data_IF_129699476393
#
_entry.id   IF_129699476393
#
_cell.length_a   1.000
_cell.length_b   1.000
_cell.length_c   1.000
_cell.angle_alpha   90.00
_cell.angle_beta   90.00
_cell.angle_gamma   90.00
#
_symmetry.space_group_name_H-M   'P 1'
#
loop_
_entity.id
_entity.type
_entity.pdbx_description
1 polymer ?
#
# COMPACT_ATOMS: atom_id res chain seq x y z
N UNK A 1 -11.16 -26.75 -11.44
CA UNK A 1 -9.46 -26.35 -11.53
C UNK A 1 -9.60 -24.88 -11.97
N UNK A 2 -9.90 -24.17 -11.29
CA UNK A 2 -9.52 -22.73 -11.49
C UNK A 2 -8.30 -22.43 -12.44
N UNK A 3 -8.11 -22.29 -14.09
CA UNK A 3 -6.90 -21.30 -14.18
C UNK A 3 -7.08 -20.39 -13.60
N UNK A 4 -6.26 -19.69 -12.41
CA UNK A 4 -5.91 -19.02 -12.00
C UNK A 4 -4.58 -18.30 -13.23
N UNK A 5 -5.33 -17.28 -14.41
CA UNK A 5 -4.55 -16.80 -14.82
C UNK A 5 -3.60 -15.96 -14.68
N UNK A 6 -2.52 -16.05 -14.81
CA UNK A 6 -1.37 -15.19 -13.51
C UNK A 6 -1.66 -13.86 -14.31
N UNK A 7 -2.20 -13.05 -13.05
CA UNK A 7 -2.14 -11.94 -13.48
C UNK A 7 -1.10 -11.02 -14.27
N UNK A 8 -0.84 -10.19 -15.01
CA UNK A 8 0.50 -10.06 -15.18
C UNK A 8 1.09 -8.08 -14.53
N UNK A 9 1.65 -8.59 -14.21
CA UNK A 9 2.46 -7.24 -13.17
C UNK A 9 2.19 -5.82 -14.11
N UNK A 10 1.52 -5.01 -13.07
CA UNK A 10 1.34 -3.48 -13.23
C UNK A 10 -0.05 -3.72 -14.05
N UNK A 11 -0.81 -5.29 -14.13
CA UNK A 11 -2.24 -4.94 -14.50
C UNK A 11 -2.95 -4.63 -13.28
N UNK A 12 -4.30 -3.73 -13.25
CA UNK A 12 -5.52 -3.51 -12.18
C UNK A 12 -6.82 -3.56 -12.21
N UNK A 13 -7.64 -4.02 -11.22
CA UNK A 13 -8.82 -4.33 -11.72
C UNK A 13 -9.34 -3.23 -10.95
N UNK A 14 -10.59 -2.70 -12.06
CA UNK A 14 -11.78 -1.41 -11.62
C UNK A 14 -12.54 -2.35 -10.33
N UNK A 15 -13.01 -1.60 -9.18
CA UNK A 15 -13.86 -1.50 -8.38
C UNK A 15 -15.02 -1.75 -8.52
N UNK A 16 -15.50 -1.58 -9.89
CA UNK A 16 -16.57 -1.81 -10.37
C UNK A 16 -17.72 -0.35 -10.13
N UNK A 17 -17.24 0.55 -9.67
CA UNK A 17 -17.89 1.99 -9.66
C UNK A 17 -18.47 2.57 -11.02
N UNK A 18 -19.35 3.53 -10.68
CA UNK A 18 -19.45 3.86 -12.03
C UNK A 18 -18.48 5.35 -12.31
N UNK A 19 -18.17 5.24 -13.41
CA UNK A 19 -16.68 6.39 -13.99
C UNK A 19 -17.27 7.72 -13.56
N UNK A 20 -16.60 8.88 -13.37
CA UNK A 20 -17.05 9.59 -12.73
C UNK A 20 -15.76 11.37 -13.37
N UNK A 21 -15.90 12.05 -13.18
CA UNK A 21 -15.12 13.60 -13.18
C UNK A 21 -13.52 13.27 -12.82
N UNK A 22 -12.21 13.55 -13.24
CA UNK A 22 -11.33 13.97 -12.87
C UNK A 22 -11.34 14.59 -11.35
N UNK A 23 -11.97 15.69 -11.01
CA UNK A 23 -12.06 16.64 -10.26
C UNK A 23 -12.58 15.32 -8.60
N UNK A 24 -13.80 14.79 -9.43
CA UNK A 24 -14.34 13.63 -8.19
C UNK A 24 -13.65 12.95 -7.45
N UNK A 25 -12.61 12.43 -8.43
CA UNK A 25 -11.28 11.66 -8.05
C UNK A 25 -10.70 11.97 -6.50
N UNK A 26 -10.26 11.28 -5.47
CA UNK A 26 -9.12 11.65 -4.53
C UNK A 26 -7.71 12.47 -4.93
N UNK A 27 -7.61 11.46 -6.35
CA UNK A 27 -6.19 12.41 -6.95
C UNK A 27 -6.58 13.62 -7.54
N UNK A 28 -7.84 14.05 -8.11
CA UNK A 28 -7.85 15.02 -8.77
C UNK A 28 -8.32 16.24 -7.91
N UNK A 29 -8.74 16.16 -7.01
CA UNK A 29 -8.58 16.89 -5.25
C UNK A 29 -7.64 16.94 -4.64
N UNK A 30 -6.73 16.38 -4.67
CA UNK A 30 -5.36 16.64 -4.38
C UNK A 30 -4.33 16.96 -5.45
N UNK A 31 -4.68 16.92 -6.85
CA UNK A 31 -3.56 17.05 -7.87
C UNK A 31 -4.28 18.01 -8.89
N UNK A 32 -5.18 19.23 -8.98
CA UNK A 32 -5.65 19.17 -9.67
C UNK A 32 -5.63 19.60 -11.43
N UNK A 33 -3.87 19.90 -11.27
CA UNK A 33 -3.51 20.10 -12.32
C UNK A 33 -2.35 19.04 -12.58
N UNK A 34 -2.68 17.82 -12.27
CA UNK A 34 -1.76 17.24 -12.86
C UNK A 34 -1.50 16.51 -13.99
N UNK A 35 -3.10 16.55 -14.58
CA UNK A 35 -2.83 16.13 -15.81
C UNK A 35 -3.81 17.18 -16.69
N UNK A 36 -2.51 18.88 -16.94
CA UNK A 36 -2.70 19.84 -17.82
C UNK A 36 -2.51 19.76 -19.01
N UNK A 37 -1.56 18.28 -19.65
CA UNK A 37 -1.34 17.91 -20.71
C UNK A 37 -2.93 17.45 -21.66
N UNK A 38 -4.04 17.13 -20.71
CA UNK A 38 -5.22 16.53 -21.02
C UNK A 38 -6.69 17.59 -21.17
N UNK A 39 -7.54 17.86 -22.42
CA UNK A 39 -8.45 18.72 -22.83
C UNK A 39 -8.90 18.76 -21.45
N UNK A 40 -9.65 19.76 -21.42
CA UNK A 40 -10.64 20.18 -20.43
C UNK A 40 -11.83 19.35 -19.92
N UNK A 41 -12.44 18.80 -21.37
CA UNK A 41 -13.59 17.76 -22.00
C UNK A 41 -13.36 16.27 -21.48
N UNK A 42 -12.33 16.32 -21.34
CA UNK A 42 -11.54 14.81 -20.92
C UNK A 42 -11.44 14.84 -19.75
N UNK A 43 -11.63 15.95 -18.73
CA UNK A 43 -11.16 16.54 -17.37
C UNK A 43 -12.56 16.14 -15.87
N UNK A 44 -13.57 16.83 -17.29
CA UNK A 44 -14.81 17.02 -16.72
C UNK A 44 -15.68 16.15 -17.13
N UNK A 45 -15.54 15.10 -18.10
CA UNK A 45 -16.76 14.36 -18.58
C UNK A 45 -16.24 13.09 -17.49
N UNK A 46 -17.14 11.81 -17.64
CA UNK A 46 -16.94 10.62 -16.40
C UNK A 46 -16.00 9.61 -17.34
N UNK A 47 -14.86 9.95 -17.38
CA UNK A 47 -13.78 9.68 -18.29
C UNK A 47 -13.07 9.00 -17.00
N UNK A 48 -12.95 8.98 -16.01
CA UNK A 48 -11.96 8.35 -14.63
C UNK A 48 -12.66 6.68 -14.01
N UNK A 49 -11.85 6.04 -14.37
CA UNK A 49 -12.08 4.53 -13.33
C UNK A 49 -11.04 4.65 -11.83
N UNK A 50 -11.71 4.33 -10.79
CA UNK A 50 -11.08 3.64 -9.99
C UNK A 50 -10.80 2.29 -9.93
N UNK A 51 -9.38 1.87 -9.32
CA UNK A 51 -9.57 0.55 -9.76
C UNK A 51 -8.89 -0.16 -8.12
N UNK A 52 -9.85 -1.47 -7.56
CA UNK A 52 -9.42 -1.66 -6.14
C UNK A 52 -8.27 -2.27 -6.18
N UNK A 53 -7.32 -2.96 -6.77
CA UNK A 53 -5.92 -3.22 -6.83
C UNK A 53 -5.36 -3.00 -7.97
N UNK A 54 -3.97 -3.34 -7.79
CA UNK A 54 -3.05 -4.06 -8.86
C UNK A 54 -1.93 -4.38 -8.60
N UNK A 55 -1.32 -5.15 -9.43
CA UNK A 55 -0.27 -6.32 -9.34
C UNK A 55 1.10 -5.08 -9.45
N UNK A 56 1.62 -5.78 -8.49
CA UNK A 56 3.46 -5.40 -8.48
C UNK A 56 4.31 -5.57 -9.23
N UNK A 57 5.37 -4.95 -9.47
CA UNK A 57 6.73 -5.88 -10.37
C UNK A 57 6.66 -7.18 -9.75
N UNK A 58 6.90 -7.58 -8.51
CA UNK A 58 7.15 -8.60 -7.58
C UNK A 58 6.07 -9.65 -7.56
N UNK A 59 4.58 -9.27 -8.22
CA UNK A 59 3.72 -10.30 -8.32
C UNK A 59 2.24 -9.75 -7.19
N UNK A 60 2.69 -9.35 -6.23
CA UNK A 60 2.00 -9.14 -5.64
C UNK A 60 0.98 -8.18 -5.53
N UNK A 61 -0.47 -8.40 -4.60
CA UNK A 61 -1.38 -7.95 -5.41
C UNK A 61 -1.15 -6.41 -4.18
N UNK A 62 -1.49 -5.31 -4.66
CA UNK A 62 -1.60 -3.58 -4.33
C UNK A 62 -3.00 -3.37 -4.19
N UNK A 63 -3.26 -2.98 -2.93
CA UNK A 63 -4.70 -2.22 -3.03
C UNK A 63 -4.78 -0.98 -1.96
N UNK A 64 -5.25 0.07 -2.47
CA UNK A 64 -5.38 1.09 -1.46
C UNK A 64 -5.96 1.12 -0.14
N UNK A 65 -5.10 1.64 0.38
CA UNK A 65 -4.66 1.33 1.79
C UNK A 65 -3.20 0.77 2.28
N UNK A 66 -2.55 0.24 1.55
CA UNK A 66 -1.44 -0.71 1.83
C UNK A 66 -0.61 0.14 1.39
N UNK A 67 0.27 -0.31 2.19
CA UNK A 67 1.76 0.50 2.18
C UNK A 67 3.03 -0.29 0.97
N UNK A 68 3.85 0.60 0.63
CA UNK A 68 4.70 0.30 -0.52
C UNK A 68 5.67 0.88 0.09
N UNK A 69 7.18 0.28 -0.67
CA UNK A 69 8.23 0.81 -1.18
C UNK A 69 8.40 1.32 -2.47
N UNK A 70 9.27 2.47 -2.66
CA UNK A 70 9.22 3.09 -4.60
C UNK A 70 10.65 3.19 -4.45
N UNK A 71 11.07 2.43 -5.47
CA UNK A 71 12.49 2.86 -5.65
C UNK A 71 12.56 3.32 -7.07
N UNK A 72 13.25 4.69 -6.20
CA UNK A 72 14.18 5.77 -7.44
C UNK A 72 15.39 5.21 -7.67
N UNK A 73 15.64 5.15 -8.72
CA UNK A 73 16.93 5.44 -9.58
C UNK A 73 18.28 5.81 -9.30
N UNK A 74 18.06 6.96 -8.69
CA UNK A 74 18.87 8.25 -8.62
C UNK A 74 19.81 7.59 -6.96
N UNK A 75 20.06 6.18 -6.71
CA UNK A 75 20.62 5.74 -5.35
C UNK A 75 20.32 6.54 -4.30
N UNK A 76 18.74 7.10 -4.55
CA UNK A 76 18.27 7.56 -2.68
C UNK A 76 17.67 6.74 -2.46
N UNK A 77 16.78 6.55 -1.17
CA UNK A 77 17.01 5.83 -0.22
C UNK A 77 15.37 5.38 -0.60
N UNK A 78 15.17 4.19 -0.51
CA UNK A 78 13.50 3.57 -1.04
C UNK A 78 12.53 4.69 -0.48
N UNK A 79 11.53 5.15 -0.79
CA UNK A 79 10.67 5.71 -0.36
C UNK A 79 9.38 4.91 -0.08
N UNK A 80 9.11 5.44 1.75
CA UNK A 80 7.81 4.55 1.62
C UNK A 80 6.33 5.15 2.22
N UNK A 81 5.80 4.62 1.00
CA UNK A 81 4.46 5.08 0.65
C UNK A 81 3.12 4.61 1.22
N UNK A 82 2.13 5.31 1.15
CA UNK A 82 0.52 4.41 1.09
C UNK A 82 -0.56 4.69 -0.12
N UNK A 83 -0.49 3.64 -0.64
CA UNK A 83 -1.38 3.49 -1.50
C UNK A 83 -2.64 4.35 -1.27
N UNK A 84 -3.20 5.53 -2.25
CA UNK A 84 -4.72 6.01 -1.65
C UNK A 84 -5.83 5.92 -2.25
N UNK A 85 -5.18 5.87 -3.68
CA UNK A 85 -5.95 5.30 -5.07
C UNK A 85 -5.16 5.28 -6.36
N UNK A 86 -5.77 4.33 -6.43
CA UNK A 86 -5.30 4.33 -7.88
C UNK A 86 -6.21 4.26 -9.06
N UNK A 87 -6.12 5.05 -10.43
CA UNK A 87 -6.91 5.65 -11.40
C UNK A 87 -6.64 5.04 -12.47
N UNK A 88 -7.43 4.96 -13.40
CA UNK A 88 -7.47 4.62 -15.25
C UNK A 88 -7.98 5.32 -15.63
N UNK A 89 -7.75 5.77 -17.09
CA UNK A 89 -8.53 6.61 -17.97
C UNK A 89 -8.82 5.33 -19.15
N UNK A 90 -10.33 6.29 -19.27
CA UNK A 90 -11.23 5.82 -20.36
C UNK A 90 -10.41 6.39 -21.80
N UNK A 91 -10.44 5.43 -22.61
CA UNK A 91 -9.52 5.28 -24.02
C UNK A 91 -8.38 5.43 -23.88
N UNK A 92 -7.74 5.37 -22.46
CA UNK A 92 -5.78 5.01 -22.43
C UNK A 92 -5.50 4.29 -22.99
N UNK A 93 -4.30 4.40 -23.59
CA UNK A 93 -3.56 3.04 -23.53
C UNK A 93 -3.65 1.96 -22.57
N UNK A 94 -3.73 2.96 -20.97
CA UNK A 94 -3.41 1.54 -20.17
C UNK A 94 -4.20 0.85 -20.07
N UNK A 95 -5.65 1.96 -20.03
CA UNK A 95 -7.00 0.60 -20.28
C UNK A 95 -7.43 -0.01 -20.90
N UNK A 96 -6.67 -0.11 -22.14
CA UNK A 96 -6.49 -1.04 -23.52
C UNK A 96 -5.41 -2.10 -22.54
N UNK A 97 -4.82 -1.67 -21.97
CA UNK A 97 -4.18 -2.96 -21.65
C UNK A 97 -4.28 -3.49 -19.43
N UNK A 98 -5.51 -2.71 -19.39
CA UNK A 98 -5.81 -3.10 -17.52
C UNK A 98 -4.56 -2.62 -16.92
N UNK A 99 -3.97 -1.80 -17.28
CA UNK A 99 -2.74 -1.11 -16.20
C UNK A 99 -3.41 0.44 -15.67
N UNK A 100 -3.12 0.42 -14.52
CA UNK A 100 -3.35 1.95 -14.11
C UNK A 100 -2.74 3.54 -15.05
N UNK A 101 -3.21 4.29 -15.03
CA UNK A 101 -2.87 5.65 -15.66
C UNK A 101 -1.73 6.14 -14.98
N UNK A 102 -2.48 6.10 -13.49
CA UNK A 102 -1.51 7.39 -12.17
C UNK A 102 -1.78 6.39 -10.78
N UNK A 103 -1.24 6.81 -10.00
CA UNK A 103 -1.17 6.05 -8.23
C UNK A 103 -1.11 7.16 -7.59
N UNK A 104 -1.97 7.38 -7.07
CA UNK A 104 -2.14 8.60 -5.63
C UNK A 104 -1.47 7.94 -4.34
N UNK A 105 -0.64 8.15 -3.76
CA UNK A 105 0.60 7.89 -2.80
C UNK A 105 0.65 8.76 -1.23
N UNK A 106 0.35 8.28 -0.70
CA UNK A 106 0.90 9.43 0.64
C UNK A 106 2.06 9.06 1.05
N UNK A 107 2.97 9.95 1.63
CA UNK A 107 4.37 9.52 2.17
C UNK A 107 4.24 8.85 3.07
N UNK A 108 5.46 8.12 3.76
CA UNK A 108 5.83 8.34 5.03
C UNK A 108 7.16 8.13 5.61
N UNK A 109 7.09 8.98 6.56
CA UNK A 109 8.99 8.95 7.15
C UNK A 109 8.82 7.42 8.61
N UNK A 110 9.61 6.76 8.26
CA UNK A 110 10.18 6.00 9.02
C UNK A 110 10.65 6.24 10.94
N UNK A 111 10.48 6.19 12.10
CA UNK A 111 10.51 7.08 12.60
C UNK A 111 10.30 5.96 14.30
N UNK A 112 11.92 5.68 13.76
CA UNK A 112 12.40 4.78 14.83
C UNK A 112 11.82 2.90 14.33
N UNK A 113 11.58 2.55 15.38
CA UNK A 113 11.12 0.90 15.91
C UNK A 113 10.01 0.42 17.03
N UNK A 114 9.11 -0.45 16.56
CA UNK A 114 8.26 -0.74 17.54
C UNK A 114 8.60 -2.10 18.47
N UNK A 115 8.70 -1.86 19.75
CA UNK A 115 8.66 -3.25 20.66
C UNK A 115 7.47 -4.33 19.75
N UNK A 116 7.59 -5.38 20.53
CA UNK A 116 9.09 -6.25 20.83
C UNK A 116 9.49 -6.58 19.80
N UNK A 117 9.25 -6.60 18.84
CA UNK A 117 9.79 -7.04 17.33
C UNK A 117 10.79 -5.75 16.66
N UNK A 118 11.20 -4.53 16.91
CA UNK A 118 12.05 -3.70 16.45
C UNK A 118 11.23 -3.47 14.92
N UNK A 119 10.53 -3.63 14.40
CA UNK A 119 9.70 -3.22 12.87
C UNK A 119 9.61 -1.78 13.04
N UNK A 120 10.19 -1.37 12.06
CA UNK A 120 10.27 0.31 11.49
C UNK A 120 8.82 0.66 11.99
N UNK A 121 8.51 1.68 12.54
CA UNK A 121 7.34 2.52 13.01
C UNK A 121 7.50 3.47 11.60
N UNK A 122 6.53 3.34 10.86
CA UNK A 122 5.85 4.18 9.97
C UNK A 122 5.16 5.48 10.47
N UNK A 123 5.07 6.61 10.19
CA UNK A 123 4.20 7.68 10.67
C UNK A 123 4.04 8.47 8.94
N UNK A 124 2.76 9.02 8.62
CA UNK A 124 2.66 9.48 7.75
C UNK A 124 3.47 11.20 7.65
N UNK A 125 3.89 11.12 6.44
CA UNK A 125 4.28 12.55 5.86
C UNK A 125 3.51 13.02 5.43
N UNK A 126 3.73 15.03 5.26
CA UNK A 126 2.59 15.80 4.80
C UNK A 126 2.81 16.07 3.26
N UNK A 127 3.57 15.14 3.07
CA UNK A 127 4.04 14.92 1.27
C UNK A 127 2.93 13.96 0.46
N UNK A 128 2.11 14.75 -0.52
CA UNK A 128 1.29 13.91 -1.18
C UNK A 128 2.00 13.69 -2.31
N UNK A 129 2.27 12.34 -3.32
CA UNK A 129 2.72 11.86 -4.33
C UNK A 129 1.68 11.42 -5.43
N UNK A 130 2.03 11.62 -6.57
CA UNK A 130 1.11 11.26 -7.80
C UNK A 130 2.07 10.55 -8.54
N UNK A 131 1.94 9.10 -8.93
CA UNK A 131 2.89 8.42 -10.02
C UNK A 131 2.33 8.07 -10.98
N UNK A 132 2.62 8.82 -11.96
CA UNK A 132 2.21 8.53 -13.67
C UNK A 132 2.54 7.17 -14.16
N UNK A 133 2.33 6.42 -14.76
CA UNK A 133 2.22 5.13 -15.24
C UNK A 133 2.35 5.70 -16.62
N UNK A 134 3.02 4.57 -17.67
CA UNK A 134 3.33 4.50 -18.67
C UNK A 134 3.55 4.00 -19.20
N UNK A 135 2.51 2.90 -20.08
CA UNK A 135 2.80 1.42 -20.90
C UNK A 135 3.34 2.05 -22.39
N UNK A 136 5.05 1.75 -21.97
CA UNK A 136 5.34 1.47 -23.44
C UNK A 136 5.06 0.05 -24.03
N UNK A 137 4.11 0.24 -25.37
CA UNK A 137 4.29 -1.06 -25.67
C UNK A 137 5.88 -0.81 -27.24
N UNK A 138 6.64 -1.85 -26.55
CA UNK A 138 8.37 -1.76 -27.84
C UNK A 138 7.76 -2.64 -28.86
N UNK A 139 7.61 -1.89 -29.99
CA UNK A 139 6.63 -2.91 -31.22
C UNK A 139 8.15 -3.83 -31.21
N UNK A 140 8.09 -5.28 -31.17
CA UNK A 140 8.27 -6.11 -31.42
C UNK A 140 7.76 -7.46 -31.39
N UNK A 141 7.57 -8.21 -32.17
CA UNK A 141 6.39 -9.57 -32.64
C UNK A 141 6.10 -10.84 -31.57
N UNK A 142 7.48 -10.04 -30.15
CA UNK A 142 7.34 -11.37 -29.00
C UNK A 142 7.80 -10.71 -27.90
N UNK A 143 7.48 -9.36 -27.17
CA UNK A 143 8.05 -9.15 -26.23
C UNK A 143 6.26 -8.56 -25.28
N UNK A 144 6.33 -8.58 -23.81
CA UNK A 144 6.07 -8.77 -22.76
C UNK A 144 5.31 -6.98 -22.89
N UNK A 145 4.28 -6.60 -22.30
CA UNK A 145 4.13 -4.73 -22.42
C UNK A 145 4.78 -4.55 -20.85
N UNK A 146 6.14 -3.62 -20.68
CA UNK A 146 6.58 -3.36 -19.85
C UNK A 146 5.92 -2.45 -18.88
N UNK A 147 5.81 -2.02 -18.01
CA UNK A 147 5.39 -0.99 -17.64
C UNK A 147 6.41 -0.16 -16.36
N UNK A 148 6.52 1.34 -17.12
CA UNK A 148 7.84 2.10 -16.70
C UNK A 148 6.63 4.00 -16.41
N UNK A 149 7.58 3.76 -15.38
CA UNK A 149 7.20 5.09 -14.54
C UNK A 149 7.44 5.86 -15.52
N UNK A 150 6.88 7.59 -15.91
CA UNK A 150 7.21 8.52 -16.81
C UNK A 150 8.37 9.09 -16.30
N UNK A 151 9.56 9.04 -16.53
CA UNK A 151 11.36 9.13 -16.07
C UNK A 151 11.58 7.94 -16.17
N UNK A 152 12.55 7.77 -15.35
CA UNK A 152 13.02 6.86 -15.45
C UNK A 152 13.02 4.94 -15.33
N UNK A 153 13.40 4.32 -16.11
CA UNK A 153 12.22 3.25 -16.45
C UNK A 153 12.83 2.28 -15.81
N UNK A 154 13.56 2.23 -14.62
CA UNK A 154 14.00 1.16 -13.80
C UNK A 154 13.22 1.64 -11.86
N UNK A 155 12.85 2.26 -12.03
CA UNK A 155 12.11 2.93 -11.09
C UNK A 155 11.16 1.57 -10.63
N UNK A 156 10.74 0.99 -9.19
CA UNK A 156 9.44 0.03 -9.12
C UNK A 156 8.96 0.32 -7.51
N UNK A 157 7.33 -0.52 -7.86
CA UNK A 157 7.01 -0.30 -6.43
C UNK A 157 7.11 -1.68 -5.87
N UNK A 158 7.30 -2.09 -4.54
CA UNK A 158 6.67 -2.89 -4.12
C UNK A 158 6.02 -3.07 -2.79
N UNK A 159 5.63 -4.33 -2.70
CA UNK A 159 4.47 -4.17 -1.51
C UNK A 159 4.82 -4.94 -0.34
N UNK A 160 5.04 -3.74 0.66
CA UNK A 160 5.38 -4.34 2.36
C UNK A 160 4.97 -5.54 2.92
N UNK A 161 3.92 -5.62 2.79
CA UNK A 161 3.08 -6.43 3.21
C UNK A 161 3.53 -7.91 3.33
N UNK A 162 3.91 -8.46 1.92
CA UNK A 162 4.68 -9.43 1.89
C UNK A 162 5.95 -9.72 1.40
N UNK A 163 6.67 -8.65 1.93
CA UNK A 163 7.99 -8.94 1.58
C UNK A 163 8.88 -9.90 2.34
N UNK A 164 8.80 -11.68 1.63
CA UNK A 164 9.56 -12.69 1.91
C UNK A 164 11.08 -12.62 1.97
N UNK A 165 11.27 -11.62 1.12
CA UNK A 165 12.72 -11.11 0.52
C UNK A 165 13.27 -10.26 1.15
N UNK A 166 13.48 -10.11 2.17
CA UNK A 166 14.25 -8.84 3.54
C UNK A 166 15.56 -8.40 2.79
N UNK A 167 16.53 -8.67 2.10
CA UNK A 167 17.29 -8.36 1.56
C UNK A 167 16.64 -6.42 1.05
N UNK A 168 15.88 -6.28 0.27
CA UNK A 168 15.19 -4.98 0.17
C UNK A 168 14.97 -4.04 1.14
N UNK A 169 14.68 -4.62 2.16
CA UNK A 169 14.26 -4.00 3.43
C UNK A 169 15.77 -3.42 4.56
N UNK A 170 16.61 -4.75 4.76
CA UNK A 170 17.99 -4.21 4.89
C UNK A 170 18.56 -2.83 5.11
N UNK A 171 18.28 -2.29 4.09
CA UNK A 171 18.72 -0.84 3.77
C UNK A 171 18.01 -0.27 5.01
N UNK A 172 17.11 -0.21 4.83
CA UNK A 172 15.64 0.74 5.86
C UNK A 172 15.94 0.42 6.98
N UNK A 173 16.96 -0.80 7.31
CA UNK A 173 16.90 -0.73 9.26
C UNK A 173 17.43 0.28 9.80
N UNK A 174 17.17 1.12 10.43
CA UNK A 174 17.48 1.92 11.71
C UNK A 174 19.00 1.89 12.66
N UNK A 175 18.70 0.53 13.08
CA UNK A 175 19.69 -0.32 13.89
C UNK A 175 20.71 -1.44 13.21
N UNK A 176 21.68 -1.74 13.52
CA UNK A 176 22.40 -3.10 13.89
C UNK A 176 21.46 -4.31 14.44
N UNK A 177 20.68 -5.15 13.59
CA UNK A 177 20.19 -6.02 14.26
C UNK A 177 20.60 -6.71 15.85
N UNK A 178 20.15 -6.49 16.63
CA UNK A 178 20.13 -6.96 18.15
C UNK A 178 19.97 -8.91 17.61
N UNK A 179 20.62 -9.68 17.45
CA UNK A 179 20.45 -11.18 17.18
C UNK A 179 18.89 -11.42 17.93
N UNK A 180 17.83 -11.51 16.88
CA UNK A 180 16.46 -12.05 17.25
C UNK A 180 16.56 -12.95 17.90
N UNK A 181 16.27 -12.70 19.80
CA UNK A 181 16.01 -13.73 20.38
C UNK A 181 14.60 -14.75 19.90
N UNK A 182 15.22 -15.72 19.27
CA UNK A 182 13.91 -16.30 18.00
C UNK A 182 13.22 -17.14 19.58
N UNK A 183 13.49 -17.88 20.19
CA UNK A 183 12.45 -18.56 21.62
C UNK A 183 11.81 -17.61 22.05
N UNK A 184 12.58 -15.83 22.26
CA UNK A 184 11.18 -15.32 23.29
C UNK A 184 10.19 -14.86 21.71
N UNK A 185 10.39 -14.42 20.89
CA UNK A 185 9.65 -14.04 19.49
C UNK A 185 8.86 -15.16 19.44
N UNK A 186 8.96 -16.43 19.50
CA UNK A 186 8.28 -17.16 19.29
C UNK A 186 7.23 -17.56 20.70
N UNK A 187 7.89 -17.67 21.67
CA UNK A 187 6.97 -17.37 22.90
C UNK A 187 5.91 -16.18 22.52
N UNK A 188 6.08 -15.42 22.86
CA UNK A 188 5.51 -13.78 22.62
C UNK A 188 4.27 -13.74 21.60
N UNK A 189 4.84 -14.41 19.89
CA UNK A 189 4.12 -15.38 19.08
C UNK A 189 3.02 -16.41 19.96
N UNK A 190 3.38 -16.72 20.22
CA UNK A 190 2.02 -18.20 20.29
C UNK A 190 0.96 -17.97 21.79
N UNK A 191 2.17 -16.86 22.91
CA UNK A 191 0.75 -16.00 23.80
C UNK A 191 -0.30 -15.22 23.16
N UNK A 192 0.15 -14.30 22.46
CA UNK A 192 -0.60 -13.19 21.02
C UNK A 192 -1.77 -13.93 20.64
N UNK A 193 -1.27 -15.00 19.74
CA UNK A 193 -2.20 -16.17 19.17
C UNK A 193 -2.80 -16.89 20.25
N UNK A 194 -3.11 -16.99 21.25
CA UNK A 194 -4.00 -17.96 22.10
C UNK A 194 -4.89 -17.17 22.59
N UNK A 195 -4.15 -15.73 23.33
CA UNK A 195 -5.21 -14.71 23.69
C UNK A 195 -6.01 -14.22 22.64
N UNK A 196 -5.37 -13.86 21.26
CA UNK A 196 -6.51 -13.58 19.76
C UNK A 196 -7.83 -14.58 20.19
N UNK A 197 -7.80 -16.15 20.45
CA UNK A 197 -8.25 -16.83 19.78
C UNK A 197 -9.34 -17.17 20.99
N UNK A 198 -8.95 -16.44 22.56
CA UNK A 198 -9.77 -16.53 23.86
C UNK A 198 -10.81 -15.67 23.52
N UNK A 199 -10.23 -14.24 23.00
CA UNK A 199 -11.12 -12.63 22.55
C UNK A 199 -11.87 -13.35 21.62
N UNK A 200 -11.89 -13.97 20.34
CA UNK A 200 -12.97 -14.55 19.34
C UNK A 200 -13.91 -15.84 20.19
N UNK A 201 -13.37 -16.38 20.83
CA UNK A 201 -14.43 -17.74 21.19
C UNK A 201 -15.18 -17.26 22.47
N UNK A 202 -15.13 -15.94 23.51
CA UNK A 202 -15.99 -15.79 24.45
C UNK A 202 -16.45 -14.34 24.50
N UNK A 203 -16.50 -13.62 23.61
CA UNK A 203 -17.05 -12.13 23.80
C UNK A 203 -17.84 -11.36 24.27
N UNK A 204 -18.35 -12.01 25.17
CA UNK A 204 -19.36 -12.03 26.80
C UNK A 204 -19.31 -12.35 27.83
N UNK A 205 -17.63 -12.82 27.85
CA UNK A 205 -17.27 -13.26 29.07
C UNK A 205 -16.64 -11.50 29.87
N UNK A 206 -17.22 -10.70 30.11
CA UNK A 206 -16.72 -9.85 31.22
C UNK A 206 -16.09 -10.08 32.28
N UNK A 207 -14.47 -9.96 32.61
CA UNK A 207 -14.07 -10.49 33.28
C UNK A 207 -14.56 -9.38 34.62
N UNK A 208 -15.69 -10.15 35.72
CA UNK A 208 -15.85 -9.43 36.81
C UNK A 208 -14.89 -9.48 38.04
N UNK A 209 -14.22 -7.94 37.95
CA UNK A 209 -13.59 -7.40 38.81
C UNK A 209 -13.21 -8.11 40.00
N UNK A 210 -11.80 -8.85 39.98
CA UNK A 210 -11.85 -9.77 41.26
C UNK A 210 -11.61 -8.80 42.34
N UNK A 211 -12.33 -9.02 43.43
CA UNK A 211 -12.89 -8.28 44.64
C UNK A 211 -11.50 -8.65 45.41
N UNK A 212 -10.20 -8.02 45.32
CA UNK A 212 -9.66 -7.74 46.27
C UNK A 212 -10.50 -6.98 47.78
N UNK A 213 -10.27 -7.70 48.49
CA UNK A 213 -10.80 -7.39 49.87
C UNK A 213 -10.03 -6.44 50.80
N UNK A 214 -9.44 -5.09 50.37
CA UNK A 214 -8.84 -4.30 51.19
C UNK A 214 -9.54 -2.88 50.85
N UNK A 215 -10.09 -2.08 51.84
CA UNK A 215 -11.12 -0.58 51.12
C UNK A 215 -10.08 -0.01 51.01
N UNK A 216 -10.01 1.39 49.85
CA UNK A 216 -10.29 2.77 50.54
C UNK A 216 -11.15 3.43 49.43
N UNK A 217 -11.75 4.10 49.31
CA UNK A 217 -12.97 4.58 48.32
C UNK A 217 -12.00 5.61 47.93
N UNK A 218 -12.18 6.00 46.55
CA UNK A 218 -12.57 7.34 45.85
C UNK A 218 -12.99 7.27 44.93
N UNK A 219 -14.17 8.40 44.65
CA UNK A 219 -14.95 8.63 43.86
C UNK A 219 -14.25 9.76 42.99
N UNK A 220 -14.82 9.57 41.66
CA UNK A 220 -14.69 10.81 40.74
C UNK A 220 -16.00 10.83 39.86
N UNK A 221 -16.62 11.50 39.51
CA UNK A 221 -17.84 13.01 39.50
C UNK A 221 -17.39 12.67 37.58
N UNK A 222 -18.67 12.77 37.02
CA UNK A 222 -18.46 12.96 35.60
C UNK A 222 -17.51 14.34 34.79
#
# INVERSE_FOLDING_TARGET
MDSSSLSKPGSCVKDNLPRHPYHETRTGQQFPTALSSLSQEILHDNNFHTCRSMILMNGDRCIPGQWVLIHQQNGQQPLVAQVKEIIQRQGSTAEMTSSPDAIFLQSGKIQGSTRPYQMPLVQYDDTNILLPIEVTHQGTSNTSPSIVHKGNPNDFMLNTAKMRDAKHILPLVCEPLTPLNTDHAIMEGCVHEIDNKKSTQYPNNIPQPWVSSSGHSIRLIK
#
